data_IF_099415680882
#
_entry.id   IF_099415680882
#
_cell.length_a   1.000
_cell.length_b   1.000
_cell.length_c   1.000
_cell.angle_alpha   90.00
_cell.angle_beta   90.00
_cell.angle_gamma   90.00
#
_symmetry.space_group_name_H-M   'P 1'
#
loop_
_entity.id
_entity.type
_entity.pdbx_description
1 polymer ?
#
# COMPACT_ATOMS: atom_id res chain seq x y z
N UNK A 1 15.62 21.92 32.41
CA UNK A 1 15.27 23.27 31.22
C UNK A 1 15.59 21.78 29.80
N UNK A 2 14.60 21.12 29.12
CA UNK A 2 14.67 20.86 27.64
C UNK A 2 13.33 21.25 27.12
N UNK A 3 13.24 21.78 26.36
CA UNK A 3 12.16 22.30 25.30
C UNK A 3 11.16 21.58 24.80
N UNK A 4 10.14 21.71 24.92
CA UNK A 4 9.22 20.44 24.21
C UNK A 4 9.01 21.26 22.52
N UNK A 5 9.77 21.71 21.73
CA UNK A 5 9.24 22.93 20.85
C UNK A 5 9.94 22.45 19.52
N UNK A 6 9.89 21.09 19.17
CA UNK A 6 9.89 20.47 18.01
C UNK A 6 9.31 18.73 17.40
N UNK A 7 8.19 19.29 17.79
CA UNK A 7 7.67 18.13 16.35
C UNK A 7 7.89 18.35 15.55
N UNK A 8 8.62 17.56 14.46
CA UNK A 8 8.32 18.13 13.32
C UNK A 8 6.86 18.08 12.65
N UNK A 9 6.19 19.07 12.42
CA UNK A 9 5.11 18.75 11.99
C UNK A 9 4.90 17.82 10.49
N UNK A 10 4.11 16.69 11.15
CA UNK A 10 3.65 15.73 9.96
C UNK A 10 3.61 16.47 8.92
N UNK A 11 4.48 16.47 7.66
CA UNK A 11 4.16 17.31 6.19
C UNK A 11 3.37 16.44 5.63
N UNK A 12 2.62 17.43 4.71
CA UNK A 12 1.67 17.01 3.93
C UNK A 12 2.35 15.36 2.85
N UNK A 13 4.03 15.69 2.91
CA UNK A 13 4.83 14.34 2.76
C UNK A 13 4.78 12.84 3.09
N UNK A 14 4.05 13.41 4.59
CA UNK A 14 4.09 12.51 5.49
C UNK A 14 2.47 11.51 5.73
N UNK A 15 1.67 12.47 4.98
CA UNK A 15 -0.26 12.02 4.27
C UNK A 15 0.09 11.36 3.26
N UNK A 16 0.83 11.53 2.16
CA UNK A 16 1.32 11.22 0.55
C UNK A 16 1.90 9.62 1.14
N UNK A 17 3.34 9.64 1.98
CA UNK A 17 3.53 8.71 2.23
C UNK A 17 2.57 7.15 2.87
N UNK A 18 1.95 7.84 3.85
CA UNK A 18 0.82 7.25 4.83
C UNK A 18 0.03 6.56 3.69
N UNK A 19 -0.48 7.42 2.92
CA UNK A 19 -1.32 6.84 1.94
C UNK A 19 -0.58 6.12 0.78
N UNK A 20 0.26 6.11 0.66
CA UNK A 20 0.79 5.22 -0.49
C UNK A 20 1.02 3.53 0.22
N UNK A 21 1.50 3.86 1.21
CA UNK A 21 1.60 2.51 2.39
C UNK A 21 0.47 1.89 2.78
N UNK A 22 -0.83 2.93 2.20
CA UNK A 22 -1.83 2.23 2.57
C UNK A 22 -2.17 1.54 1.46
N UNK A 23 -1.93 1.98 0.35
CA UNK A 23 -2.59 1.31 -1.02
C UNK A 23 -1.45 0.02 -1.55
N UNK A 24 -0.23 0.12 -0.78
CA UNK A 24 0.16 -1.44 -0.97
C UNK A 24 0.02 -2.53 -0.07
N UNK A 25 -1.00 -2.08 0.87
CA UNK A 25 -1.28 -2.87 1.53
C UNK A 25 -0.32 -3.61 2.71
N UNK A 26 0.79 -3.04 3.19
CA UNK A 26 1.38 -3.46 4.09
C UNK A 26 1.79 -3.03 5.39
N UNK A 27 0.17 -3.48 6.34
CA UNK A 27 -0.27 -3.08 7.48
C UNK A 27 -1.15 -4.75 8.18
N UNK A 28 -0.27 -5.68 8.00
CA UNK A 28 -1.47 -6.93 8.45
C UNK A 28 -0.65 -7.96 8.95
N UNK A 29 -0.36 -8.02 10.12
CA UNK A 29 0.64 -8.79 10.92
C UNK A 29 -0.32 -9.25 12.05
N UNK A 30 -1.70 -9.07 12.59
CA UNK A 30 -2.27 -9.06 13.27
C UNK A 30 -3.65 -10.65 13.55
N UNK A 31 -4.61 -9.89 12.10
CA UNK A 31 -5.35 -11.13 11.71
C UNK A 31 -4.98 -12.32 11.32
N UNK A 32 -3.71 -12.11 11.24
CA UNK A 32 -3.21 -13.85 9.77
C UNK A 32 -2.72 -15.30 10.80
N UNK A 33 -2.81 -14.87 12.08
CA UNK A 33 -2.53 -16.12 13.45
C UNK A 33 -3.98 -16.90 13.14
N UNK A 34 -4.82 -16.12 13.22
CA UNK A 34 -6.13 -16.66 14.17
C UNK A 34 -7.00 -17.20 12.91
N UNK A 35 -6.78 -16.99 11.42
CA UNK A 35 -7.88 -17.44 10.06
C UNK A 35 -5.98 -18.41 9.45
N UNK A 36 -4.64 -18.71 9.73
CA UNK A 36 -4.18 -19.40 9.21
C UNK A 36 -4.14 -21.05 9.91
N UNK A 37 -5.01 -21.32 10.77
CA UNK A 37 -5.75 -22.16 11.89
C UNK A 37 -7.13 -22.69 11.21
N UNK A 38 -7.62 -22.02 10.54
CA UNK A 38 -8.88 -22.18 9.87
C UNK A 38 -9.07 -22.55 8.21
N UNK A 39 -8.06 -21.39 7.42
CA UNK A 39 -7.83 -21.44 6.16
C UNK A 39 -6.73 -22.33 5.90
N UNK A 40 -7.05 -22.80 4.76
CA UNK A 40 -5.60 -23.29 3.62
C UNK A 40 -4.38 -22.55 3.67
N UNK A 41 -3.60 -22.27 4.04
CA UNK A 41 -2.32 -21.03 3.48
C UNK A 41 -2.43 -20.58 1.80
N UNK A 42 -2.01 -22.24 0.82
CA UNK A 42 -2.10 -22.00 -0.15
C UNK A 42 -3.13 -20.77 -0.59
N UNK A 43 -4.46 -20.68 0.10
CA UNK A 43 -5.55 -19.42 -0.67
C UNK A 43 -5.12 -18.39 -0.93
N UNK A 44 -4.55 -17.88 0.77
CA UNK A 44 -3.50 -16.47 1.36
C UNK A 44 -3.30 -15.84 0.03
N UNK A 45 -1.91 -17.05 -0.26
CA UNK A 45 -1.25 -16.97 -1.40
C UNK A 45 -1.46 -16.33 -2.62
N UNK A 46 -2.50 -17.22 -3.11
CA UNK A 46 -3.26 -17.04 -4.66
C UNK A 46 -3.84 -15.61 -4.47
N UNK A 47 -4.75 -15.29 -3.18
CA UNK A 47 -5.57 -13.80 -2.94
C UNK A 47 -4.15 -13.12 -3.03
N UNK A 48 -3.32 -13.22 -2.72
CA UNK A 48 -1.78 -11.86 -2.36
C UNK A 48 -1.49 -11.81 -4.12
N UNK A 49 -1.50 -12.79 -4.29
CA UNK A 49 -0.48 -12.73 -5.99
C UNK A 49 -1.49 -11.95 -7.02
N UNK A 50 -2.82 -13.02 -6.73
CA UNK A 50 -4.05 -12.28 -7.88
C UNK A 50 -4.09 -10.57 -7.09
N UNK A 51 -4.11 -10.00 -5.88
CA UNK A 51 -4.37 -8.63 -6.26
C UNK A 51 -2.65 -7.67 -6.50
N UNK A 52 -1.75 -8.16 -6.27
CA UNK A 52 -0.58 -7.32 -6.41
C UNK A 52 -0.31 -7.50 -8.13
N UNK A 53 -0.93 -8.77 -9.11
CA UNK A 53 -1.10 -8.67 -10.65
C UNK A 53 -1.98 -7.91 -10.83
N UNK A 54 -3.31 -7.16 -10.20
CA UNK A 54 -4.26 -6.77 -10.87
C UNK A 54 -3.39 -4.82 -10.12
N UNK A 55 -2.76 -4.89 -9.15
CA UNK A 55 -2.28 -3.44 -8.59
C UNK A 55 -1.12 -3.10 -9.81
N UNK A 56 -0.62 -3.72 -10.63
CA UNK A 56 0.85 -3.63 -11.37
C UNK A 56 0.06 -3.46 -12.60
N UNK A 57 -1.67 -4.36 -13.17
CA UNK A 57 -1.82 -3.91 -14.00
C UNK A 57 -2.44 -2.37 -14.04
N UNK A 58 -2.90 -2.01 -13.07
CA UNK A 58 -3.37 -0.94 -12.74
C UNK A 58 -2.51 0.10 -12.66
N UNK A 59 -1.20 0.00 -12.41
CA UNK A 59 -0.12 1.00 -12.70
C UNK A 59 0.50 1.54 -14.27
N UNK A 60 -0.08 0.06 -14.49
CA UNK A 60 0.52 0.49 -16.14
C UNK A 60 -0.23 1.27 -17.08
N UNK A 61 -1.51 0.89 -16.31
CA UNK A 61 -2.81 1.69 -17.73
C UNK A 61 -2.44 2.87 -16.90
N UNK A 62 -2.52 3.41 -15.89
CA UNK A 62 -2.34 5.02 -15.35
C UNK A 62 -1.36 5.33 -15.70
N UNK A 63 -0.24 4.92 -15.91
CA UNK A 63 1.27 5.39 -16.66
C UNK A 63 0.48 5.70 -17.80
N UNK A 64 0.23 4.59 -18.82
CA UNK A 64 -0.37 4.55 -20.18
C UNK A 64 -1.07 6.12 -20.20
N UNK A 65 -1.63 5.97 -19.46
CA UNK A 65 -3.17 7.18 -19.52
C UNK A 65 -2.27 8.61 -19.78
N UNK A 66 -1.18 8.61 -18.08
CA UNK A 66 -0.76 10.21 -18.18
C UNK A 66 0.30 10.58 -19.06
N UNK A 67 0.91 9.56 -20.28
CA UNK A 67 1.71 9.85 -21.39
C UNK A 67 0.75 10.12 -22.38
N UNK A 68 0.02 9.30 -22.67
CA UNK A 68 -1.07 9.41 -23.73
C UNK A 68 -2.00 11.23 -23.25
N UNK A 69 -2.01 11.51 -22.61
CA UNK A 69 -2.31 12.82 -22.13
C UNK A 69 -1.27 14.06 -22.37
N UNK A 70 -0.40 13.42 -22.26
CA UNK A 70 0.93 14.58 -22.09
C UNK A 70 1.80 14.43 -23.76
N UNK A 71 1.68 13.40 -24.84
CA UNK A 71 1.40 13.57 -26.03
C UNK A 71 0.58 14.28 -26.69
N UNK A 72 -0.73 14.10 -25.56
CA UNK A 72 -1.56 15.41 -26.71
C UNK A 72 -1.46 16.66 -26.78
#
# INVERSE_FOLDING_TARGET
>A
MTDPSNRPKASLWDTVKAVGWSFFGVRKNSAYQEDLRKLNPLHIIAVAFVAVVVFVVALVLLVRHVVATASA
#
